data_IF_667651305858
#
_entry.id   IF_667651305858
#
_cell.length_a   1.000
_cell.length_b   1.000
_cell.length_c   1.000
_cell.angle_alpha   90.00
_cell.angle_beta   90.00
_cell.angle_gamma   90.00
#
_symmetry.space_group_name_H-M   'P 1'
#
loop_
_entity.id
_entity.type
_entity.pdbx_description
1 polymer ?
#
# COMPACT_ATOMS: atom_id res chain seq x y z
N UNK A 1 -9.12 9.73 0.93
CA UNK A 1 -10.29 9.12 2.72
C UNK A 1 -11.42 8.69 1.02
N UNK A 2 -11.27 7.15 0.97
CA UNK A 2 -12.13 6.51 0.31
C UNK A 2 -11.51 5.63 -0.94
N UNK A 3 -10.26 6.19 -0.98
CA UNK A 3 -9.52 5.48 -1.93
C UNK A 3 -8.73 4.09 -1.97
N UNK A 4 -8.89 3.39 -2.90
CA UNK A 4 -8.38 1.66 -2.89
C UNK A 4 -7.03 1.85 -2.36
N UNK A 5 -5.89 0.73 -1.80
CA UNK A 5 -4.71 0.75 -2.34
C UNK A 5 -4.90 -0.67 -2.46
N UNK A 6 -4.16 -1.09 -3.53
CA UNK A 6 -3.16 -2.58 -3.42
C UNK A 6 -2.66 -2.72 -2.96
N UNK A 7 -2.01 -3.73 -2.21
CA UNK A 7 -0.77 -3.83 -1.40
C UNK A 7 0.17 -4.79 -2.56
N UNK A 8 1.30 -4.44 -2.45
CA UNK A 8 2.49 -4.57 -3.26
C UNK A 8 3.85 -5.29 -2.76
N UNK A 9 3.62 -6.40 -2.81
CA UNK A 9 5.12 -6.68 -2.33
C UNK A 9 6.23 -6.55 -2.75
N UNK A 10 7.13 -6.09 -2.97
CA UNK A 10 8.34 -6.02 -3.63
C UNK A 10 9.10 -6.91 -3.43
N UNK A 11 10.36 -7.61 -4.25
CA UNK A 11 10.89 -8.43 -4.51
C UNK A 11 12.16 -8.49 -3.21
N UNK A 12 11.77 -10.02 -2.87
CA UNK A 12 12.94 -10.22 -1.05
C UNK A 12 14.33 -10.69 -1.87
N UNK A 13 14.69 -10.50 -2.70
CA UNK A 13 15.97 -10.93 -3.24
C UNK A 13 16.30 -12.47 -3.82
N UNK A 14 15.37 -13.27 -3.74
CA UNK A 14 15.46 -14.23 -3.68
C UNK A 14 15.19 -15.53 -4.85
N UNK A 15 14.88 -14.29 -5.87
CA UNK A 15 14.61 -14.60 -7.37
C UNK A 15 14.86 -13.34 -8.14
N UNK A 16 14.04 -13.67 -9.28
CA UNK A 16 13.29 -12.43 -9.94
C UNK A 16 12.18 -11.30 -9.65
N UNK A 17 12.10 -10.39 -9.31
CA UNK A 17 11.18 -9.48 -9.65
C UNK A 17 9.93 -9.75 -10.21
N UNK A 18 10.05 -10.65 -11.39
CA UNK A 18 9.10 -10.29 -12.03
C UNK A 18 7.87 -11.85 -11.27
N UNK A 19 9.09 -12.61 -11.12
CA UNK A 19 8.23 -13.88 -10.03
C UNK A 19 8.14 -13.71 -8.58
N UNK A 20 8.42 -12.84 -7.94
CA UNK A 20 8.87 -12.41 -6.53
C UNK A 20 7.92 -11.56 -5.92
N UNK A 21 7.58 -10.45 -6.44
CA UNK A 21 6.68 -9.05 -6.24
C UNK A 21 5.33 -9.60 -6.57
N UNK A 22 4.82 -9.32 -5.62
CA UNK A 22 3.44 -9.72 -5.85
C UNK A 22 2.29 -9.21 -5.06
N UNK A 23 0.80 -8.81 -5.78
CA UNK A 23 -0.25 -8.51 -4.85
C UNK A 23 -0.64 -9.08 -3.74
N UNK A 24 -0.67 -8.29 -2.79
CA UNK A 24 -1.13 -9.43 -1.48
C UNK A 24 -2.71 -8.97 -0.76
N UNK A 25 -2.97 -7.81 -1.22
CA UNK A 25 -4.21 -7.24 -0.68
C UNK A 25 -4.87 -6.04 -0.76
N UNK A 26 -6.29 -5.79 -0.90
CA UNK A 26 -6.99 -4.54 -0.74
C UNK A 26 -7.26 -4.05 0.48
N UNK A 27 -7.01 -2.89 0.71
CA UNK A 27 -7.46 -1.82 1.75
C UNK A 27 -8.06 -0.60 1.06
N UNK A 28 -9.07 0.14 2.25
CA UNK A 28 -9.62 1.39 1.74
C UNK A 28 -9.04 2.68 2.69
N UNK A 29 -8.43 3.62 2.14
CA UNK A 29 -7.75 4.60 2.86
C UNK A 29 -9.08 5.34 4.03
N UNK A 30 -8.72 5.29 4.69
CA UNK A 30 -10.08 5.85 5.87
C UNK A 30 -9.06 7.51 6.46
N UNK A 31 -7.85 7.47 6.34
CA UNK A 31 -7.40 8.91 6.17
C UNK A 31 -6.09 9.02 6.15
N UNK A 32 -5.33 9.88 5.84
CA UNK A 32 -4.28 10.52 5.13
C UNK A 32 -3.96 11.84 6.27
N UNK A 33 -2.92 11.90 6.44
CA UNK A 33 -1.80 12.90 7.41
C UNK A 33 -0.50 13.20 7.08
N UNK A 34 -0.20 14.47 7.16
CA UNK A 34 1.23 14.83 6.52
C UNK A 34 1.69 15.33 7.30
N UNK A 35 3.28 15.69 7.83
CA UNK A 35 3.82 15.94 8.79
C UNK A 35 3.12 17.43 9.27
N UNK A 36 2.77 18.26 9.24
CA UNK A 36 2.51 19.57 9.11
C UNK A 36 1.11 19.34 9.78
N UNK A 37 0.79 18.24 9.58
CA UNK A 37 -1.06 18.15 10.59
C UNK A 37 -0.45 17.27 12.53
N UNK A 38 0.72 17.10 12.11
CA UNK A 38 1.26 16.66 13.54
C UNK A 38 1.98 18.31 14.50
N UNK A 39 0.89 18.11 16.10
CA UNK A 39 1.99 19.21 16.40
C UNK A 39 3.16 19.28 16.57
N UNK A 40 3.71 18.34 16.89
CA UNK A 40 5.10 17.82 17.35
C UNK A 40 5.11 16.30 17.37
N UNK A 41 6.61 16.34 17.19
CA UNK A 41 6.91 14.34 16.89
C UNK A 41 6.28 13.64 17.90
N UNK A 42 6.09 13.57 19.19
CA UNK A 42 5.38 12.72 20.44
C UNK A 42 3.81 12.60 20.07
N UNK A 43 3.55 13.51 19.45
CA UNK A 43 1.96 14.02 18.42
C UNK A 43 2.28 12.59 17.46
N UNK A 44 2.90 12.58 16.62
CA UNK A 44 3.33 11.98 15.35
C UNK A 44 3.30 10.48 15.80
N UNK A 45 4.31 10.02 16.77
CA UNK A 45 4.33 9.27 17.32
C UNK A 45 3.30 8.00 17.96
N UNK A 46 2.67 8.98 19.26
CA UNK A 46 1.09 8.58 19.29
C UNK A 46 0.02 7.73 18.61
N UNK A 47 -0.03 8.91 17.51
CA UNK A 47 -1.21 8.69 16.56
C UNK A 47 -0.23 7.32 15.54
N UNK A 48 0.40 6.85 14.81
CA UNK A 48 1.28 6.02 14.45
C UNK A 48 1.61 4.64 15.17
N UNK A 49 1.88 4.71 16.13
CA UNK A 49 2.47 3.48 16.90
C UNK A 49 1.42 2.57 17.59
N UNK A 50 -0.02 3.37 17.62
CA UNK A 50 -0.59 2.51 17.68
C UNK A 50 -1.34 1.08 16.50
N UNK A 51 -1.15 2.02 15.55
CA UNK A 51 -1.58 1.05 13.95
C UNK A 51 -0.17 0.35 13.14
N UNK A 52 1.51 1.15 13.82
CA UNK A 52 1.98 0.85 12.91
C UNK A 52 2.63 0.19 13.01
N UNK A 53 3.53 -1.38 12.32
CA UNK A 53 4.45 -2.19 12.53
C UNK A 53 5.55 -1.61 13.06
N UNK A 54 5.92 -0.48 12.71
CA UNK A 54 7.30 0.59 13.38
C UNK A 54 7.05 0.63 14.43
N UNK A 55 8.33 0.34 15.43
CA UNK A 55 8.95 0.51 16.94
C UNK A 55 8.60 2.09 16.61
N UNK A 56 8.94 2.45 18.56
CA UNK A 56 8.42 4.10 18.78
C UNK A 56 9.58 5.01 18.33
N UNK A 57 10.86 4.23 18.62
CA UNK A 57 12.23 4.57 18.15
C UNK A 57 12.33 5.10 16.70
N UNK A 58 12.17 3.90 15.80
CA UNK A 58 12.38 3.84 14.24
C UNK A 58 11.41 5.35 14.01
N UNK A 59 9.99 4.91 14.68
CA UNK A 59 9.05 6.65 13.96
C UNK A 59 9.85 8.01 14.70
N UNK A 60 10.12 7.74 16.03
CA UNK A 60 11.03 9.12 15.65
C UNK A 60 11.77 9.63 15.12
N UNK A 61 12.80 8.79 14.99
CA UNK A 61 14.06 8.71 13.55
C UNK A 61 13.30 9.63 12.04
N UNK A 62 12.74 8.79 11.67
CA UNK A 62 11.51 9.66 10.95
C UNK A 62 11.13 10.69 11.01
N UNK A 63 10.36 10.92 11.76
CA UNK A 63 10.11 12.36 12.05
C UNK A 63 11.26 13.49 12.15
N UNK A 64 12.48 13.08 12.98
CA UNK A 64 13.67 13.93 12.96
C UNK A 64 14.24 13.90 11.82
N UNK A 65 14.21 12.82 10.78
CA UNK A 65 15.00 12.82 9.33
C UNK A 65 14.34 12.82 8.13
N UNK A 66 12.82 12.95 8.29
CA UNK A 66 12.31 13.60 7.08
C UNK A 66 12.01 15.11 6.71
N UNK A 67 11.85 16.01 5.87
CA UNK A 67 11.09 17.04 5.88
C UNK A 67 9.97 17.15 5.29
N UNK A 68 9.79 15.97 4.72
CA UNK A 68 7.95 15.42 4.01
C UNK A 68 7.97 14.13 4.38
N UNK A 69 7.02 13.89 5.20
CA UNK A 69 6.13 12.29 4.45
C UNK A 69 4.62 12.35 4.71
N UNK A 70 4.01 11.08 4.41
CA UNK A 70 2.53 11.36 4.55
C UNK A 70 2.28 9.68 5.03
N UNK A 71 1.28 10.22 6.33
CA UNK A 71 0.85 9.12 6.65
C UNK A 71 -0.61 8.64 6.61
N UNK A 72 -0.83 7.20 6.23
CA UNK A 72 -1.78 7.32 5.28
C UNK A 72 -2.44 5.69 6.06
N UNK A 73 -3.93 5.86 7.21
CA UNK A 73 -4.61 5.09 7.63
C UNK A 73 -5.31 4.75 6.89
N UNK A 74 -5.30 3.08 6.83
CA UNK A 74 -6.21 2.34 5.61
C UNK A 74 -6.82 1.31 6.66
N UNK A 75 -8.32 0.19 6.25
CA UNK A 75 -8.99 -0.64 6.86
C UNK A 75 -8.49 -1.30 5.54
N UNK A 76 -7.84 -2.69 6.31
CA UNK A 76 -7.57 -3.76 5.72
C UNK A 76 -8.96 -4.37 5.44
N UNK A 77 -9.64 -4.88 4.09
CA UNK A 77 -10.26 -5.60 3.43
C UNK A 77 -9.95 -7.36 3.29
N UNK A 78 -8.86 -7.26 2.36
CA UNK A 78 -9.42 -8.85 2.03
C UNK A 78 -7.92 -9.08 1.11
N UNK A 79 -7.64 -10.11 1.64
CA UNK A 79 -6.19 -11.08 0.74
C UNK A 79 -6.55 -11.06 -0.23
N UNK A 80 -5.72 -10.90 -1.33
CA UNK A 80 -5.76 -11.85 -2.80
C UNK A 80 -5.75 -13.38 -2.75
N UNK A 81 -6.74 -13.97 -3.35
CA UNK A 81 -7.14 -15.25 -3.25
C UNK A 81 -6.15 -15.89 -3.99
N UNK A 82 -6.20 -15.18 -5.05
CA UNK A 82 -4.99 -15.45 -6.21
C UNK A 82 -3.85 -14.49 -5.94
N UNK A 83 -2.38 -14.97 -5.63
CA UNK A 83 -1.55 -13.75 -6.02
C UNK A 83 -1.17 -13.43 -7.39
N UNK A 84 -1.25 -12.36 -8.18
CA UNK A 84 -0.75 -11.77 -9.00
C UNK A 84 0.49 -11.03 -8.85
N UNK A 85 1.49 -11.53 -9.91
CA UNK A 85 2.62 -11.42 -9.45
C UNK A 85 3.24 -10.27 -10.68
N UNK A 86 4.34 -9.37 -10.52
CA UNK A 86 4.91 -8.24 -11.61
C UNK A 86 4.85 -8.87 -13.18
N UNK A 87 5.06 -9.75 -13.27
CA UNK A 87 5.02 -10.74 -14.68
C UNK A 87 3.11 -10.23 -15.56
N UNK A 88 2.56 -11.00 -14.39
CA UNK A 88 1.34 -10.52 -14.26
C UNK A 88 0.62 -9.58 -15.34
N UNK A 89 1.21 -8.69 -13.84
CA UNK A 89 0.33 -7.38 -14.12
C UNK A 89 1.48 -6.57 -14.96
N UNK A 90 2.16 -7.02 -15.44
CA UNK A 90 2.82 -5.51 -16.69
C UNK A 90 2.54 -6.72 -18.09
N UNK A 91 1.97 -8.06 -18.20
CA UNK A 91 1.67 -8.91 -19.31
C UNK A 91 0.18 -8.39 -19.94
N UNK A 92 -0.87 -8.94 -18.26
CA UNK A 92 -2.04 -8.41 -18.51
C UNK A 92 -3.11 -7.75 -17.94
N UNK A 93 -2.30 -6.57 -17.41
CA UNK A 93 -3.08 -5.51 -17.02
C UNK A 93 -2.26 -4.34 -17.60
N UNK A 94 -1.55 -4.52 -18.49
CA UNK A 94 -0.91 -3.53 -19.10
C UNK A 94 0.06 -2.57 -18.05
N UNK A 95 0.90 -2.65 -17.17
CA UNK A 95 1.30 -1.63 -15.61
C UNK A 95 2.93 -1.84 -16.22
N UNK A 96 3.46 -1.03 -16.17
CA UNK A 96 4.76 -0.64 -16.62
C UNK A 96 4.96 0.94 -16.17
N UNK A 97 4.92 1.16 -14.54
CA UNK A 97 4.98 2.16 -14.04
C UNK A 97 7.17 2.32 -14.24
N UNK A 98 7.16 3.92 -14.03
CA UNK A 98 8.82 4.37 -14.04
C UNK A 98 9.20 3.70 -12.17
N UNK A 99 8.43 3.79 -11.06
CA UNK A 99 8.60 3.76 -9.96
C UNK A 99 7.39 2.74 -9.41
N UNK A 100 7.96 1.11 -9.20
CA UNK A 100 6.86 0.31 -8.79
C UNK A 100 6.51 0.62 -6.98
N UNK A 101 7.22 2.00 -6.23
CA UNK A 101 6.99 2.14 -4.86
C UNK A 101 5.67 2.34 -4.77
N UNK A 102 5.10 2.78 -5.30
CA UNK A 102 3.81 4.28 -5.25
C UNK A 102 3.40 4.67 -6.26
N UNK A 103 2.26 4.04 -7.17
CA UNK A 103 1.38 4.70 -8.17
C UNK A 103 0.37 4.69 -8.53
N UNK A 104 -0.28 5.38 -9.50
CA UNK A 104 -2.04 5.77 -9.58
C UNK A 104 -2.70 4.18 -10.36
N UNK A 105 -3.55 3.16 -10.25
CA UNK A 105 -4.40 2.49 -11.37
C UNK A 105 -5.00 3.54 -11.89
N UNK A 106 -5.62 3.47 -13.39
CA UNK A 106 -7.09 3.56 -13.43
C UNK A 106 -8.25 2.46 -13.01
N UNK A 107 -9.42 2.28 -13.44
CA UNK A 107 -10.48 1.95 -12.46
C UNK A 107 -9.96 0.50 -13.56
N UNK A 108 -10.39 0.51 -15.23
CA UNK A 108 -10.18 -0.81 -15.45
C UNK A 108 -8.83 -1.41 -14.89
N UNK A 109 -7.79 -1.10 -14.71
CA UNK A 109 -6.55 -2.09 -13.90
C UNK A 109 -6.73 -2.54 -12.50
N UNK A 110 -7.43 -1.42 -12.04
CA UNK A 110 -7.71 -1.89 -10.41
C UNK A 110 -8.94 -3.18 -10.78
N UNK A 111 -10.14 -2.87 -11.95
CA UNK A 111 -10.87 -4.04 -11.67
C UNK A 111 -10.06 -5.51 -12.29
N UNK A 112 -9.29 -5.39 -12.72
CA UNK A 112 -8.13 -6.25 -13.69
C UNK A 112 -8.15 -6.71 -12.77
N UNK A 113 -7.10 -6.58 -11.99
CA UNK A 113 -6.61 -7.19 -10.95
C UNK A 113 -7.33 -7.23 -9.73
N UNK A 114 -8.48 -7.28 -9.05
CA UNK A 114 -9.50 -7.64 -8.21
C UNK A 114 -10.12 -9.33 -9.31
N UNK A 115 -10.13 -9.09 -10.64
CA UNK A 115 -10.35 -10.17 -11.41
C UNK A 115 -9.45 -11.38 -11.28
N UNK A 116 -8.19 -10.78 -11.27
CA UNK A 116 -7.26 -12.34 -11.97
C UNK A 116 -6.72 -12.17 -10.45
N UNK A 117 -6.84 -11.38 -9.25
CA UNK A 117 -6.88 -12.18 -8.12
C UNK A 117 -7.78 -13.09 -6.82
N UNK A 118 -8.95 -12.73 -8.09
CA UNK A 118 -10.27 -13.46 -7.58
C UNK A 118 -11.07 -12.79 -6.06
N UNK A 119 -11.33 -11.72 -6.25
CA UNK A 119 -11.61 -10.89 -4.47
C UNK A 119 -13.01 -10.39 -5.41
N UNK A 120 -14.05 -10.74 -4.68
CA UNK A 120 -14.98 -10.04 -4.18
C UNK A 120 -15.01 -9.16 -3.84
N UNK A 121 -15.83 -7.67 -4.67
CA UNK A 121 -15.57 -6.80 -4.48
C UNK A 121 -16.54 -6.37 -3.32
N UNK A 122 -17.47 -7.15 -3.24
CA UNK A 122 -18.27 -6.74 -1.72
C UNK A 122 -17.61 -6.61 -0.22
N UNK A 123 -16.38 -7.52 -0.33
CA UNK A 123 -15.49 -7.27 0.67
C UNK A 123 -14.76 -5.90 1.01
N UNK A 124 -14.86 -5.10 -0.08
CA UNK A 124 -14.00 -3.95 0.39
C UNK A 124 -15.01 -2.55 0.34
N UNK A 125 -15.02 -2.53 1.27
CA UNK A 125 -15.74 -1.20 2.23
C UNK A 125 -15.20 0.33 1.40
N UNK A 126 -16.37 1.10 1.26
CA UNK A 126 -15.64 2.79 0.69
C UNK A 126 -15.35 3.63 1.78
#
# INVERSE_FOLDING_TARGET
KGDKLIIYRTNDYKGSAAYRSVCTSVCTVCGVKTITDFADEDAFVKYTNRYSVFGEEELRDWYKNKDYFTVIKMVYNIAFTKKVINKVMKERVGLNPRYWGFFRLTDAQFDKLLELGEINERYIVD
#
